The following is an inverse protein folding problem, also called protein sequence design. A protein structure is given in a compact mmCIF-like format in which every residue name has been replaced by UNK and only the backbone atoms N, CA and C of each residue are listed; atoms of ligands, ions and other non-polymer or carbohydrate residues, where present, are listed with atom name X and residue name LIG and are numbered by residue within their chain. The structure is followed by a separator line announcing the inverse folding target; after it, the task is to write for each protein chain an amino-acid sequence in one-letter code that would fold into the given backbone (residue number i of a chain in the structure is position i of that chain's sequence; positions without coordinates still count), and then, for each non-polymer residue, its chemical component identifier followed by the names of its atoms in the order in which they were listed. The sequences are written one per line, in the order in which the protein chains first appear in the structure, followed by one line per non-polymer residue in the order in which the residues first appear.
data_IF_539947210048
#
_entry.id   IF_539947210048
#
_cell.length_a   1.000
_cell.length_b   1.000
_cell.length_c   1.000
_cell.angle_alpha   90.00
_cell.angle_beta   90.00
_cell.angle_gamma   90.00
#
_symmetry.space_group_name_H-M   'P 1'
#
loop_
_entity.id
_entity.type
_entity.pdbx_description
1 polymer ?
#
# COMPACT_ATOMS: atom_id res chain seq x y z
N UNK A 1 -31.94 -26.08 -5.74
CA UNK A 1 -31.66 -25.38 -6.94
C UNK A 1 -30.26 -24.09 -6.22
N UNK A 2 -29.08 -24.11 -6.61
CA UNK A 2 -27.78 -23.32 -6.55
C UNK A 2 -28.68 -21.34 -6.65
N UNK A 3 -29.08 -20.86 -5.79
CA UNK A 3 -29.69 -19.65 -5.81
C UNK A 3 -27.94 -19.15 -5.69
N UNK A 4 -26.83 -19.23 -5.56
CA UNK A 4 -25.01 -18.53 -6.33
C UNK A 4 -25.26 -17.14 -7.21
N UNK A 5 -25.27 -16.39 -6.75
CA UNK A 5 -25.08 -15.07 -7.76
C UNK A 5 -23.64 -15.91 -8.51
N UNK A 6 -24.25 -16.44 -10.14
CA UNK A 6 -22.75 -16.86 -11.03
C UNK A 6 -22.06 -15.66 -11.17
N UNK A 7 -21.00 -16.17 -10.88
CA UNK A 7 -20.17 -15.46 -11.57
C UNK A 7 -19.51 -15.79 -13.19
N UNK A 8 -18.94 -14.53 -13.77
CA UNK A 8 -18.48 -14.74 -15.24
C UNK A 8 -17.22 -15.51 -15.44
N UNK A 9 -17.36 -16.28 -16.51
CA UNK A 9 -16.51 -16.73 -16.72
C UNK A 9 -15.21 -16.10 -17.91
N UNK A 10 -14.26 -15.59 -16.44
CA UNK A 10 -13.28 -14.79 -17.06
C UNK A 10 -12.32 -15.25 -18.03
N UNK A 11 -12.43 -15.83 -18.52
CA UNK A 11 -11.21 -16.71 -19.55
C UNK A 11 -11.36 -16.19 -21.06
N UNK A 12 -12.58 -15.59 -21.71
CA UNK A 12 -12.90 -15.48 -22.82
C UNK A 12 -12.69 -13.89 -23.18
N UNK A 13 -12.41 -12.75 -22.07
CA UNK A 13 -12.53 -11.45 -22.44
C UNK A 13 -11.29 -10.67 -21.47
N UNK A 14 -11.01 -11.45 -20.70
CA UNK A 14 -9.39 -11.19 -20.42
C UNK A 14 -8.37 -12.15 -20.01
N UNK A 15 -8.83 -13.28 -20.68
CA UNK A 15 -7.80 -14.08 -20.36
C UNK A 15 -7.54 -14.35 -18.61
N UNK A 16 -8.47 -14.08 -18.12
CA UNK A 16 -7.99 -14.12 -16.60
C UNK A 16 -7.69 -13.23 -16.01
N UNK A 17 -7.09 -11.81 -16.77
CA UNK A 17 -6.63 -10.54 -15.99
C UNK A 17 -8.13 -10.29 -15.74
N UNK A 18 -8.64 -10.10 -14.20
CA UNK A 18 -8.92 -9.18 -13.01
C UNK A 18 -7.97 -8.60 -12.82
N UNK A 19 -7.72 -6.88 -11.89
CA UNK A 19 -7.25 -7.15 -10.84
C UNK A 19 -5.29 -5.78 -10.98
N UNK A 20 -5.69 -4.84 -12.28
CA UNK A 20 -4.90 -3.94 -11.75
C UNK A 20 -5.55 -3.22 -10.93
N UNK A 21 -6.20 -3.30 -10.12
CA UNK A 21 -7.22 -2.77 -9.34
C UNK A 21 -6.26 -3.04 -7.96
N UNK A 22 -5.79 -1.78 -7.58
CA UNK A 22 -5.21 -2.04 -6.24
C UNK A 22 -6.50 -1.88 -4.98
N UNK A 23 -6.51 -3.56 -4.41
CA UNK A 23 -7.96 -3.96 -3.89
C UNK A 23 -7.43 -2.89 -2.19
N UNK A 24 -8.04 -2.16 -1.78
CA UNK A 24 -8.51 -1.90 -0.69
C UNK A 24 -9.13 -2.81 0.58
N UNK A 25 -8.19 -3.14 1.82
CA UNK A 25 -8.75 -4.01 2.51
C UNK A 25 -8.80 -3.52 4.05
N UNK A 26 -9.59 -3.97 4.98
CA UNK A 26 -9.62 -3.53 6.37
C UNK A 26 -8.43 -4.54 7.27
N UNK A 27 -7.95 -4.48 8.00
CA UNK A 27 -6.71 -4.97 8.80
C UNK A 27 -7.38 -6.44 9.40
N UNK A 28 -8.68 -5.91 9.76
CA UNK A 28 -9.23 -7.21 10.32
C UNK A 28 -9.07 -8.66 8.97
N UNK A 29 -9.40 -8.27 7.98
CA UNK A 29 -9.64 -8.86 6.91
C UNK A 29 -8.28 -9.69 6.02
N UNK A 30 -7.44 -8.83 6.20
CA UNK A 30 -6.46 -8.53 5.84
C UNK A 30 -5.09 -10.21 6.71
N UNK A 31 -5.58 -9.51 8.41
CA UNK A 31 -5.11 -10.87 9.63
C UNK A 31 -6.15 -12.33 9.40
N UNK A 32 -7.56 -11.97 8.39
CA UNK A 32 -7.94 -12.86 8.20
C UNK A 32 -7.52 -14.35 7.28
N UNK A 33 -7.00 -13.90 6.28
CA UNK A 33 -6.52 -14.07 5.06
C UNK A 33 -4.79 -14.54 5.16
N UNK A 34 -3.83 -14.02 6.43
CA UNK A 34 -2.91 -14.66 6.98
C UNK A 34 -3.29 -15.69 7.50
N UNK A 35 -3.66 -15.99 8.59
CA UNK A 35 -4.64 -16.98 9.52
C UNK A 35 -4.63 -17.90 8.78
N UNK A 36 -5.78 -18.04 7.78
CA UNK A 36 -5.74 -18.73 7.18
C UNK A 36 -5.32 -19.17 6.08
N UNK A 37 -3.68 -18.54 6.08
CA UNK A 37 -2.90 -19.11 4.71
C UNK A 37 -2.97 -18.64 3.43
N UNK A 38 -3.61 -17.62 3.64
CA UNK A 38 -3.89 -17.29 1.91
C UNK A 38 -3.18 -16.00 1.14
N UNK A 39 -2.25 -15.52 2.44
CA UNK A 39 -1.50 -14.17 2.59
C UNK A 39 -0.36 -14.53 3.40
N UNK A 40 0.71 -13.50 3.05
CA UNK A 40 1.70 -12.89 4.12
C UNK A 40 1.69 -11.52 4.24
N UNK A 41 2.01 -10.99 5.64
CA UNK A 41 2.16 -9.64 5.39
C UNK A 41 2.91 -8.96 4.15
N UNK A 42 3.48 -9.51 3.43
CA UNK A 42 3.96 -8.75 2.50
C UNK A 42 3.33 -8.65 1.19
N UNK A 43 1.86 -9.36 1.52
CA UNK A 43 1.35 -9.40 0.62
C UNK A 43 0.20 -8.45 0.15
N UNK A 44 0.48 -7.07 1.69
CA UNK A 44 -0.52 -6.56 2.22
C UNK A 44 0.07 -4.76 2.14
N UNK A 45 0.17 -3.46 1.18
CA UNK A 45 0.50 -2.12 0.94
C UNK A 45 -0.60 -1.38 1.75
N UNK A 46 0.41 -0.39 2.46
CA UNK A 46 -0.54 0.38 3.39
C UNK A 46 -1.58 1.21 2.60
N UNK A 47 -3.00 1.56 3.13
CA UNK A 47 -3.62 2.68 2.07
C UNK A 47 -3.63 3.85 3.11
N UNK A 48 -3.93 4.99 2.77
CA UNK A 48 -4.60 6.16 2.98
C UNK A 48 -6.18 5.89 3.30
N UNK A 49 -6.98 5.58 2.91
CA UNK A 49 -8.44 5.31 2.65
C UNK A 49 -8.77 4.28 3.53
N UNK A 50 -7.99 3.23 3.51
CA UNK A 50 -8.31 1.71 4.41
C UNK A 50 -6.76 1.42 5.19
N UNK A 51 -6.77 0.63 6.16
CA UNK A 51 -5.81 0.03 6.86
C UNK A 51 -4.60 -0.43 5.50
N UNK A 52 -4.65 -1.09 4.53
CA UNK A 52 -4.23 -1.99 3.72
C UNK A 52 -4.78 -2.08 2.18
N UNK A 53 -4.03 -2.58 1.45
CA UNK A 53 -4.29 -2.97 0.34
C UNK A 53 -3.86 -4.12 -0.16
N UNK A 54 -4.62 -5.06 -0.95
CA UNK A 54 -3.63 -6.21 -1.64
C UNK A 54 -2.66 -5.72 -2.60
N UNK A 55 -1.35 -6.62 -2.52
CA UNK A 55 -0.40 -6.12 -3.53
C UNK A 55 -0.52 -6.87 -5.05
N UNK A 56 -0.48 -5.71 -5.60
CA UNK A 56 0.02 -6.76 -6.88
C UNK A 56 1.32 -7.04 -6.95
N UNK A 57 1.02 -8.26 -7.86
CA UNK A 57 2.26 -8.67 -8.65
C UNK A 57 2.35 -8.23 -10.31
N UNK A 58 3.63 -7.36 -9.90
CA UNK A 58 4.01 -6.65 -11.14
C UNK A 58 4.38 -7.23 -11.90
N UNK A 59 5.27 -8.65 -11.88
CA UNK A 59 5.54 -9.52 -13.11
C UNK A 59 4.45 -10.76 -13.41
N UNK A 60 3.64 -11.11 -13.21
CA UNK A 60 2.47 -11.60 -12.81
C UNK A 60 1.10 -10.62 -13.47
N UNK A 61 1.09 -9.28 -13.37
CA UNK A 61 -0.04 -8.77 -13.44
C UNK A 61 -0.83 -9.30 -12.93
N UNK A 62 -1.09 -10.07 -12.09
CA UNK A 62 -2.38 -10.56 -11.13
C UNK A 62 -2.18 -10.12 -9.56
N UNK A 63 -3.41 -9.92 -8.76
CA UNK A 63 -3.35 -10.27 -7.03
C UNK A 63 -2.79 -11.16 -6.91
N UNK A 64 -2.28 -11.56 -5.76
CA UNK A 64 -1.36 -12.86 -4.72
C UNK A 64 -2.76 -14.30 -4.30
N UNK A 65 -3.91 -13.23 -4.76
CA UNK A 65 -5.39 -14.32 -4.60
C UNK A 65 -5.17 -15.09 -5.69
N UNK A 66 -4.49 -15.05 -6.72
CA UNK A 66 -4.78 -15.50 -7.93
C UNK A 66 -4.04 -17.00 -7.94
N UNK A 67 -5.01 -18.21 -8.39
CA UNK A 67 -4.41 -19.39 -8.65
C UNK A 67 -4.86 -20.03 -9.89
N UNK A 68 -3.74 -20.31 -10.74
CA UNK A 68 -3.49 -21.00 -11.94
C UNK A 68 -4.81 -22.23 -11.98
N UNK A 69 -4.65 -22.91 -11.25
CA UNK A 69 -5.13 -24.50 -10.96
C UNK A 69 -6.87 -24.32 -10.96
N UNK A 70 -7.03 -23.43 -10.03
CA UNK A 70 -8.94 -22.82 -10.11
C UNK A 70 -9.05 -22.17 -11.37
N UNK A 71 -7.96 -21.40 -12.13
CA UNK A 71 -7.70 -20.45 -12.74
C UNK A 71 -8.96 -19.05 -12.07
N UNK A 72 -8.60 -18.94 -10.90
CA UNK A 72 -9.51 -17.79 -10.10
C UNK A 72 -8.80 -17.26 -8.87
N UNK A 73 -10.16 -16.85 -8.11
CA UNK A 73 -9.44 -16.30 -7.21
C UNK A 73 -9.30 -17.46 -5.67
N UNK A 74 -8.34 -17.41 -4.91
CA UNK A 74 -8.42 -18.02 -3.58
C UNK A 74 -9.51 -18.15 -2.96
N UNK A 75 -9.92 -17.34 -2.43
CA UNK A 75 -11.03 -16.82 -1.47
C UNK A 75 -12.31 -17.21 -1.98
N UNK A 76 -12.77 -17.06 -2.95
CA UNK A 76 -14.18 -17.06 -3.67
C UNK A 76 -15.33 -18.04 -2.97
N UNK A 77 -15.00 -18.79 -3.05
CA UNK A 77 -15.74 -19.50 -2.34
C UNK A 77 -15.73 -19.60 -0.52
N UNK A 78 -14.75 -18.69 0.19
CA UNK A 78 -14.25 -18.69 1.19
C UNK A 78 -15.29 -17.97 2.37
N UNK A 79 -16.33 -16.85 2.05
CA UNK A 79 -16.99 -16.07 2.46
C UNK A 79 -16.26 -14.89 2.66
N UNK A 80 -14.82 -14.88 2.76
CA UNK A 80 -14.07 -13.47 3.32
C UNK A 80 -13.45 -13.04 1.85
N UNK A 81 -14.39 -12.84 0.96
CA UNK A 81 -13.62 -12.22 -0.30
C UNK A 81 -13.61 -10.30 0.05
N UNK A 82 -12.76 -9.53 -0.72
CA UNK A 82 -12.65 -7.90 -0.28
C UNK A 82 -13.70 -7.85 -0.95
N UNK A 83 -14.75 -6.66 -0.17
CA UNK A 83 -15.82 -6.49 -0.35
C UNK A 83 -15.52 -5.31 -1.65
N UNK A 84 -14.66 -4.88 -1.79
CA UNK A 84 -14.86 -4.10 -3.57
C UNK A 84 -14.30 -5.26 -4.59
N UNK A 85 -14.09 -6.75 -4.60
CA UNK A 85 -14.43 -7.50 -4.75
C UNK A 85 -15.46 -8.52 -4.78
N UNK A 86 -16.33 -7.84 -3.95
CA UNK A 86 -17.90 -8.25 -4.23
C UNK A 86 -18.68 -7.87 -5.16
N UNK A 87 -18.44 -6.01 -5.03
CA UNK A 87 -18.85 -5.20 -5.93
C UNK A 87 -18.39 -4.53 -7.16
N UNK A 88 -17.30 -4.85 -7.05
CA UNK A 88 -16.71 -4.39 -8.46
C UNK A 88 -17.29 -5.65 -9.91
N UNK A 89 -17.46 -4.82 -11.14
CA UNK A 89 -17.15 -3.36 -10.91
C UNK A 89 -18.88 -3.01 -11.35
N UNK A 90 -19.79 -2.67 -9.97
CA UNK A 90 -20.91 -2.19 -9.80
C UNK A 90 -20.40 -0.61 -9.73
N UNK A 91 -21.19 0.12 -10.58
CA UNK A 91 -20.32 1.28 -11.16
C UNK A 91 -20.69 2.48 -9.33
N UNK A 92 -19.67 2.72 -8.75
CA UNK A 92 -19.31 3.87 -8.02
C UNK A 92 -18.34 5.16 -8.28
N UNK A 93 -18.77 5.07 -9.72
CA UNK A 93 -18.54 5.84 -10.93
C UNK A 93 -19.83 7.10 -11.19
N UNK A 94 -20.32 7.64 -10.09
CA UNK A 94 -21.32 8.66 -10.33
C UNK A 94 -20.77 9.89 -10.86
N UNK A 95 -20.07 9.63 -11.87
CA UNK A 95 -19.57 11.19 -12.67
C UNK A 95 -20.25 11.26 -13.58
N UNK A 96 -20.87 12.28 -13.81
CA UNK A 96 -21.77 12.66 -15.00
C UNK A 96 -20.58 13.08 -16.17
N UNK A 97 -20.71 12.04 -17.30
CA UNK A 97 -20.12 12.64 -18.44
C UNK A 97 -18.19 12.33 -18.80
N UNK A 98 -17.90 11.71 -18.26
CA UNK A 98 -16.64 10.98 -18.88
C UNK A 98 -16.44 9.12 -18.25
N UNK A 99 -16.66 8.63 -19.67
CA UNK A 99 -17.12 6.95 -19.90
C UNK A 99 -15.31 6.32 -19.15
N UNK A 100 -15.31 5.96 -18.27
CA UNK A 100 -13.82 5.07 -17.90
C UNK A 100 -14.27 3.75 -18.60
N UNK A 101 -13.60 3.58 -19.64
CA UNK A 101 -13.88 1.91 -20.26
C UNK A 101 -13.28 1.10 -19.22
N UNK A 102 -13.49 0.03 -18.76
CA UNK A 102 -13.11 -0.89 -18.31
C UNK A 102 -13.99 -1.71 -19.71
N UNK A 103 -13.40 -2.66 -20.33
CA UNK A 103 -13.69 -3.21 -21.53
C UNK A 103 -15.07 -4.14 -21.57
N UNK A 104 -16.38 -4.09 -21.75
CA UNK A 104 -17.16 -4.41 -21.37
C UNK A 104 -17.44 -5.96 -21.53
N UNK A 105 -17.46 -6.82 -20.93
CA UNK A 105 -17.63 -8.49 -21.08
C UNK A 105 -19.16 -8.14 -20.25
N UNK A 106 -20.54 -8.02 -21.17
CA UNK A 106 -21.52 -8.12 -20.89
C UNK A 106 -21.82 -7.82 -19.41
N UNK A 107 -21.31 -6.87 -19.13
CA UNK A 107 -21.28 -6.51 -17.61
C UNK A 107 -23.08 -6.65 -16.58
N UNK A 108 -22.44 -6.69 -15.36
CA UNK A 108 -22.98 -7.26 -14.57
C UNK A 108 -24.83 -6.50 -14.75
N UNK A 109 -25.75 -7.31 -14.61
CA UNK A 109 -27.21 -6.88 -14.85
C UNK A 109 -27.65 -7.12 -12.85
N UNK A 110 -27.59 -5.65 -12.56
CA UNK A 110 -28.83 -5.60 -10.98
C UNK A 110 -30.15 -6.47 -11.41
N UNK A 111 -30.36 -7.16 -11.14
CA UNK A 111 -31.61 -8.20 -10.90
C UNK A 111 -32.59 -8.32 -10.25
N UNK A 112 -32.09 -7.13 -9.06
CA UNK A 112 -32.55 -6.44 -7.80
C UNK A 112 -31.91 -4.86 -7.20
N UNK A 113 -33.08 -4.37 -7.77
CA UNK A 113 -32.95 -2.78 -7.57
C UNK A 113 -32.67 -2.35 -6.04
N UNK A 114 -33.89 -3.72 -5.31
CA UNK A 114 -33.75 -3.06 -3.95
C UNK A 114 -32.84 -3.57 -3.35
N UNK A 115 -32.03 -5.25 -3.23
CA UNK A 115 -31.15 -5.16 -2.80
C UNK A 115 -29.85 -4.47 -3.14
N UNK A 116 -29.98 -4.30 -4.19
CA UNK A 116 -28.56 -3.18 -4.64
C UNK A 116 -28.31 -1.86 -3.97
N UNK A 117 -29.55 -1.43 -3.69
CA UNK A 117 -29.76 -0.21 -2.92
C UNK A 117 -28.92 -0.26 -1.29
N UNK A 118 -29.59 -1.39 -0.51
CA UNK A 118 -28.89 -2.28 0.25
C UNK A 118 -27.52 -2.05 0.82
N UNK A 119 -26.80 -2.98 -0.41
CA UNK A 119 -25.54 -3.30 -0.64
C UNK A 119 -24.79 -2.16 -0.17
N UNK A 120 -25.45 -0.81 -1.01
CA UNK A 120 -24.95 0.24 -1.44
C UNK A 120 -24.81 1.09 0.19
N UNK A 121 -25.79 1.10 0.90
CA UNK A 121 -25.74 1.63 2.42
C UNK A 121 -24.58 0.80 3.35
N UNK A 122 -24.72 -0.60 3.20
CA UNK A 122 -23.39 -1.30 3.63
C UNK A 122 -22.26 -0.83 3.32
N UNK A 123 -21.98 -0.94 2.01
CA UNK A 123 -20.61 -0.49 1.48
C UNK A 123 -19.94 0.42 1.79
N UNK A 124 -20.98 2.03 1.93
CA UNK A 124 -20.94 3.15 2.88
C UNK A 124 -20.37 3.27 3.75
N UNK A 125 -21.62 2.37 4.85
CA UNK A 125 -20.66 2.18 6.23
C UNK A 125 -19.86 1.20 6.63
N UNK A 126 -19.43 0.39 5.45
CA UNK A 126 -17.84 -0.25 5.49
C UNK A 126 -16.96 0.47 5.03
N UNK A 127 -16.95 1.24 4.11
CA UNK A 127 -15.54 2.13 3.79
C UNK A 127 -15.86 3.19 4.87
N UNK A 128 -16.89 3.83 5.98
CA UNK A 128 -16.36 4.52 7.18
C UNK A 128 -15.90 4.05 8.25
N UNK A 129 -16.20 2.58 8.05
CA UNK A 129 -15.20 1.93 9.46
C UNK A 129 -13.85 1.75 8.93
N UNK A 130 -13.27 1.59 7.58
CA UNK A 130 -12.36 2.13 7.02
C UNK A 130 -11.58 2.44 7.35
N UNK A 131 -11.99 3.67 7.15
CA UNK A 131 -11.23 4.64 6.95
C UNK A 131 -11.27 5.36 8.59
N UNK A 132 -12.55 5.03 9.74
CA UNK A 132 -11.34 4.87 10.96
C UNK A 132 -10.39 4.69 11.41
N UNK A 133 -10.46 2.65 11.12
CA UNK A 133 -9.11 2.36 11.50
C UNK A 133 -8.49 2.39 10.54
N UNK A 134 -7.99 3.18 9.25
CA UNK A 134 -6.59 3.74 8.97
C UNK A 134 -6.37 4.51 10.06
N UNK A 135 -6.86 5.59 9.99
CA UNK A 135 -6.75 7.08 10.91
C UNK A 135 -5.92 6.70 12.05
N UNK A 136 -6.94 5.33 12.86
CA UNK A 136 -5.88 4.52 14.34
C UNK A 136 -4.70 3.81 13.63
N UNK A 137 -4.82 3.41 12.76
CA UNK A 137 -3.60 2.80 12.31
C UNK A 137 -2.39 3.96 12.36
N UNK A 138 -2.56 4.98 11.41
CA UNK A 138 -1.76 6.04 11.32
C UNK A 138 -0.79 6.56 12.46
N UNK A 139 -2.01 6.50 13.37
CA UNK A 139 -1.40 7.04 15.55
C UNK A 139 -0.24 6.21 15.47
N UNK A 140 0.03 4.95 14.87
CA UNK A 140 0.88 4.10 15.28
C UNK A 140 2.13 3.80 14.69
N UNK A 141 2.08 5.24 13.81
CA UNK A 141 3.74 5.39 12.68
C UNK A 141 4.49 5.70 13.68
N UNK A 142 5.07 6.05 14.71
CA UNK A 142 6.19 6.31 15.75
C UNK A 142 6.34 4.99 15.76
N UNK A 143 5.78 4.58 16.00
CA UNK A 143 5.86 2.81 17.39
C UNK A 143 6.29 2.02 16.16
N UNK A 144 6.49 2.06 14.52
CA UNK A 144 6.49 1.14 13.56
C UNK A 144 7.70 1.89 13.23
N UNK A 145 8.48 3.10 14.09
CA UNK A 145 10.04 3.55 13.80
C UNK A 145 10.67 3.24 15.43
N UNK A 146 10.22 3.43 16.47
CA UNK A 146 10.70 3.76 17.71
C UNK A 146 10.64 2.11 18.22
N UNK A 147 10.23 1.15 18.03
CA UNK A 147 10.44 0.13 18.46
C UNK A 147 12.15 -0.86 18.55
N UNK A 148 12.59 -1.16 19.74
CA UNK A 148 14.01 -1.28 19.67
C UNK A 148 14.42 -2.48 18.66
N UNK A 149 13.70 -3.56 18.45
CA UNK A 149 13.57 -4.29 17.37
C UNK A 149 13.52 -4.15 16.25
N UNK A 150 12.20 -3.22 15.77
CA UNK A 150 12.28 -2.57 14.48
C UNK A 150 13.10 -1.30 14.25
N UNK A 151 13.85 -0.54 15.33
CA UNK A 151 15.16 0.35 14.55
C UNK A 151 16.37 -0.51 14.28
N UNK A 152 16.37 -1.64 15.14
CA UNK A 152 18.00 -2.08 14.72
C UNK A 152 17.38 -2.99 13.58
N UNK A 153 16.48 -3.39 13.19
CA UNK A 153 16.00 -4.02 11.90
C UNK A 153 16.39 -2.88 10.65
N UNK A 154 15.58 -1.84 10.95
CA UNK A 154 15.87 -0.75 9.86
C UNK A 154 17.34 -0.22 9.58
N UNK A 155 17.96 -0.16 10.99
CA UNK A 155 19.57 0.02 10.68
C UNK A 155 20.51 -0.93 10.20
N UNK A 156 19.95 -2.03 10.44
CA UNK A 156 20.69 -3.87 9.64
C UNK A 156 20.27 -3.19 7.99
N UNK A 157 19.03 -2.68 7.96
CA UNK A 157 18.77 -2.59 6.57
C UNK A 157 19.63 -1.14 5.45
N UNK A 158 19.51 -0.26 6.31
CA UNK A 158 20.48 0.81 5.98
C UNK A 158 21.84 0.51 5.85
N UNK A 159 22.32 -0.18 6.87
CA UNK A 159 24.06 -0.36 6.81
C UNK A 159 23.98 -1.74 5.31
N UNK A 160 23.54 -2.34 5.01
CA UNK A 160 23.39 -3.10 4.01
C UNK A 160 23.31 -3.23 2.93
N UNK A 161 22.70 -1.29 2.62
CA UNK A 161 22.66 -0.89 1.64
C UNK A 161 23.62 0.12 0.89
N UNK A 162 23.29 0.25 -0.34
CA UNK A 162 24.57 1.47 -0.95
C UNK A 162 23.31 2.70 -0.85
N UNK A 163 23.75 3.46 -0.18
CA UNK A 163 23.43 4.76 -0.23
C UNK A 163 22.93 5.39 -1.48
N UNK A 164 23.10 4.91 -2.39
CA UNK A 164 22.41 5.44 -4.17
C UNK A 164 21.73 4.78 -4.24
N UNK A 165 21.82 3.20 -4.00
CA UNK A 165 20.13 2.66 -4.16
C UNK A 165 19.00 3.08 -3.45
N UNK A 166 19.21 4.16 -2.30
CA UNK A 166 17.76 4.66 -1.49
C UNK A 166 17.50 5.41 -1.91
N UNK A 167 15.93 5.79 -1.97
CA UNK A 167 15.09 6.23 -2.73
C UNK A 167 14.18 7.21 -1.79
N UNK A 168 13.73 6.62 -0.58
CA UNK A 168 13.36 6.85 0.64
C UNK A 168 13.38 5.69 1.58
N UNK A 169 11.54 5.56 2.11
CA UNK A 169 11.36 4.77 3.07
C UNK A 169 10.00 4.47 2.12
N UNK A 170 9.45 2.59 3.40
CA UNK A 170 8.21 1.74 2.83
C UNK A 170 7.47 1.63 4.61
N UNK A 171 5.86 2.56 4.36
CA UNK A 171 5.48 1.99 5.57
C UNK A 171 4.92 0.51 5.01
N UNK A 172 5.40 -1.01 5.76
CA UNK A 172 4.74 -1.94 5.77
C UNK A 172 3.30 -2.63 6.76
N UNK A 173 3.78 -4.01 7.11
CA UNK A 173 2.57 -4.20 7.76
C UNK A 173 2.76 -3.37 9.06
N UNK A 174 3.42 -3.64 9.98
CA UNK A 174 4.49 -2.96 10.78
C UNK A 174 5.82 -2.45 11.35
N UNK A 175 6.07 -2.11 10.21
CA UNK A 175 7.06 -1.74 10.33
C UNK A 175 7.68 -0.89 8.84
N UNK A 176 8.80 0.04 9.18
CA UNK A 176 9.45 0.90 8.05
C UNK A 176 10.32 -0.29 7.45
N UNK A 177 10.44 0.19 6.14
CA UNK A 177 11.85 -0.57 5.54
C UNK A 177 12.22 0.67 4.49
N UNK A 178 13.60 0.24 3.92
CA UNK A 178 14.03 1.29 3.14
C UNK A 178 13.77 0.85 1.40
N UNK A 179 12.95 2.33 0.80
CA UNK A 179 12.62 2.14 -0.84
C UNK A 179 13.74 2.14 -1.55
N UNK A 180 13.95 1.21 -2.43
CA UNK A 180 14.95 1.16 -3.43
C UNK A 180 14.85 1.93 -4.79
N UNK A 181 15.89 2.87 -5.22
CA UNK A 181 15.78 3.66 -6.34
C UNK A 181 15.91 2.34 -7.88
N UNK A 182 15.07 2.99 -8.51
CA UNK A 182 14.93 2.37 -9.85
C UNK A 182 16.57 2.35 -10.52
N UNK A 183 17.40 3.29 -10.31
CA UNK A 183 19.01 4.12 -10.49
C UNK A 183 19.70 4.54 -9.29
N UNK A 184 20.43 5.45 -9.84
CA UNK A 184 21.06 6.07 -8.19
C UNK A 184 20.33 7.66 -8.18
N UNK A 185 20.35 7.57 -6.76
CA UNK A 185 19.34 8.63 -5.92
C UNK A 185 20.48 9.16 -5.32
N UNK A 186 20.66 10.54 -5.31
CA UNK A 186 21.58 11.52 -4.50
C UNK A 186 21.06 12.13 -2.92
N UNK A 187 20.38 11.66 -2.70
CA UNK A 187 19.09 12.03 -1.66
C UNK A 187 19.75 11.77 -0.69
N UNK A 188 20.37 10.92 -0.39
CA UNK A 188 20.69 10.09 0.92
C UNK A 188 22.04 11.43 1.33
N UNK A 189 23.11 11.58 -0.17
CA UNK A 189 23.80 12.63 0.73
C UNK A 189 23.60 13.94 1.20
N UNK A 190 22.88 14.06 1.71
CA UNK A 190 21.86 15.38 2.35
C UNK A 190 22.69 14.98 3.92
N UNK A 191 22.59 13.51 4.59
CA UNK A 191 22.99 13.27 5.93
C UNK A 191 24.23 13.08 5.99
N UNK A 192 24.92 12.55 4.73
CA UNK A 192 26.38 12.78 4.36
C UNK A 192 27.31 13.84 5.11
N UNK A 193 28.03 14.20 6.14
CA UNK A 193 29.28 15.14 6.28
C UNK A 193 29.92 15.53 4.92
N UNK A 194 30.33 16.55 4.98
CA UNK A 194 31.04 17.19 3.50
C UNK A 194 32.22 17.08 3.74
N UNK A 195 32.75 16.90 4.93
CA UNK A 195 34.11 16.48 5.73
C UNK A 195 34.65 15.46 5.58
N UNK A 196 34.07 14.39 4.93
CA UNK A 196 34.60 12.91 4.86
C UNK A 196 34.53 13.08 3.43
N UNK A 197 35.70 12.73 3.09
CA UNK A 197 36.36 12.10 1.88
C UNK A 197 35.57 10.93 1.66
N UNK A 198 34.77 11.08 1.27
CA UNK A 198 33.69 9.70 0.64
C UNK A 198 33.36 9.58 -0.62
N UNK A 199 33.62 8.79 -1.37
CA UNK A 199 32.68 8.59 -2.66
C UNK A 199 31.01 8.03 -2.46
N UNK A 200 30.82 8.47 -2.49
CA UNK A 200 28.91 8.42 -2.22
C UNK A 200 29.12 7.65 -3.59
N UNK A 201 29.19 7.77 -4.44
CA UNK A 201 28.86 6.89 -5.57
C UNK A 201 29.18 4.82 -5.81
N UNK A 202 30.48 5.34 -5.00
CA UNK A 202 31.26 4.20 -4.88
C UNK A 202 31.02 3.39 -3.33
N UNK A 203 30.41 4.01 -2.42
CA UNK A 203 29.98 3.60 -1.24
C UNK A 203 29.34 2.70 -1.07
N UNK A 204 29.55 1.37 -0.54
CA UNK A 204 28.35 -0.08 -0.81
C UNK A 204 27.14 -0.16 0.70
N UNK A 205 27.77 0.82 1.97
CA UNK A 205 26.86 1.00 2.85
C UNK A 205 27.12 2.19 3.34
N UNK A 206 25.73 2.50 4.25
CA UNK A 206 25.52 3.59 5.04
C UNK A 206 26.22 2.74 6.34
N UNK A 207 27.32 3.90 6.97
CA UNK A 207 27.84 4.55 8.08
C UNK A 207 26.95 4.82 9.35
N UNK A 208 26.96 4.40 10.73
CA UNK A 208 26.57 3.96 11.42
C UNK A 208 25.59 5.54 11.89
N UNK A 209 27.03 6.46 12.08
CA UNK A 209 26.45 8.34 12.01
C UNK A 209 24.96 8.58 11.08
N UNK A 210 25.24 8.16 10.44
CA UNK A 210 24.36 8.46 8.87
C UNK A 210 23.13 7.60 9.24
N UNK A 211 23.17 6.20 9.16
CA UNK A 211 21.83 5.37 9.80
C UNK A 211 21.08 6.16 10.97
N UNK A 212 21.75 6.77 11.67
CA UNK A 212 21.62 7.12 12.92
C UNK A 212 20.23 8.30 13.13
N UNK A 213 20.98 9.50 12.37
CA UNK A 213 20.47 10.25 11.49
C UNK A 213 19.28 10.54 10.50
N UNK A 214 19.35 9.55 9.49
CA UNK A 214 18.04 9.00 8.89
C UNK A 214 16.89 8.65 9.84
N UNK A 215 17.13 7.66 10.41
CA UNK A 215 16.20 6.99 12.24
C UNK A 215 15.61 8.57 12.38
N UNK A 216 16.27 9.33 13.53
CA UNK A 216 15.98 10.12 13.84
C UNK A 216 15.45 11.52 13.22
N UNK A 217 15.79 11.60 12.00
CA UNK A 217 14.57 12.38 10.99
C UNK A 217 13.31 11.65 10.39
N UNK A 218 13.25 10.45 10.80
CA UNK A 218 12.42 9.95 10.25
C UNK A 218 11.21 9.71 11.63
N UNK A 219 11.75 9.34 12.29
CA UNK A 219 11.20 9.72 13.52
C UNK A 219 10.49 11.16 13.98
N UNK A 220 11.48 12.65 13.83
CA UNK A 220 11.01 13.74 14.04
C UNK A 220 9.85 14.33 12.81
N UNK A 221 10.49 13.82 11.69
CA UNK A 221 9.34 14.34 10.24
C UNK A 221 8.20 13.40 9.59
N UNK A 222 8.37 11.88 9.91
CA UNK A 222 7.40 11.23 9.18
C UNK A 222 6.15 11.34 9.91
N UNK A 223 6.12 11.43 10.96
CA UNK A 223 4.42 11.15 11.50
C UNK A 223 3.90 12.48 11.38
N UNK A 224 4.60 13.49 10.74
CA UNK A 224 3.68 14.92 10.60
C UNK A 224 3.73 15.03 8.87
N UNK A 225 4.49 14.68 8.34
CA UNK A 225 4.37 14.22 7.08
C UNK A 225 2.83 13.20 6.32
N UNK A 226 2.95 12.02 7.12
CA UNK A 226 1.96 11.20 7.41
C UNK A 226 0.50 11.65 8.09
N UNK A 227 0.38 12.80 8.71
CA UNK A 227 -0.59 13.71 9.32
C UNK A 227 -1.25 14.41 7.76
N UNK A 228 -0.44 15.31 7.46
CA UNK A 228 -0.59 16.01 6.15
C UNK A 228 -0.70 15.23 4.55
N UNK A 229 -0.21 14.54 4.02
CA UNK A 229 -0.27 14.13 2.88
C UNK A 229 -0.22 12.58 3.01
N UNK A 230 -0.48 11.53 4.33
CA UNK A 230 -0.74 10.20 3.91
C UNK A 230 0.48 9.54 3.34
N UNK A 231 0.41 8.41 2.84
CA UNK A 231 1.38 7.49 2.74
C UNK A 231 1.15 7.63 0.87
N UNK A 232 2.22 7.22 0.13
CA UNK A 232 1.54 7.58 -1.55
C UNK A 232 0.57 5.84 -1.91
N UNK A 233 0.08 5.76 -3.24
CA UNK A 233 -0.40 4.53 -3.51
C UNK A 233 0.47 3.09 -2.86
N UNK A 234 1.77 3.05 -2.98
CA UNK A 234 2.57 2.00 -2.29
C UNK A 234 2.55 1.91 -1.19
N UNK A 235 2.58 2.43 -0.14
CA UNK A 235 2.70 2.97 0.88
C UNK A 235 4.25 3.82 1.25
N UNK A 236 4.89 4.02 0.21
CA UNK A 236 6.18 5.30 0.05
C UNK A 236 6.39 6.64 0.49
N UNK A 237 7.37 6.49 1.01
CA UNK A 237 7.79 7.78 1.86
C UNK A 237 9.22 8.01 0.79
N UNK A 238 9.30 8.80 -0.73
CA UNK A 238 10.08 9.18 -1.44
C UNK A 238 11.07 10.46 -0.38
N UNK A 239 12.06 9.96 -0.53
CA UNK A 239 12.87 11.38 0.36
C UNK A 239 12.73 12.56 -0.65
N UNK A 240 12.16 12.92 -1.75
CA UNK A 240 11.87 14.37 -2.85
C UNK A 240 10.62 14.61 -1.66
N UNK A 241 9.79 14.15 -1.46
CA UNK A 241 8.57 14.02 -0.54
C UNK A 241 8.79 14.81 0.73
N UNK A 242 9.07 13.93 1.16
CA UNK A 242 9.62 13.95 2.99
C UNK A 242 10.24 15.40 3.46
N UNK A 243 11.82 15.83 1.71
CA UNK A 243 12.33 16.88 2.48
C UNK A 243 11.31 18.31 1.99
N UNK A 244 10.34 18.31 1.50
CA UNK A 244 9.60 19.34 1.23
C UNK A 244 8.61 19.75 2.27
N UNK A 245 8.24 19.21 3.14
CA UNK A 245 7.59 19.65 4.44
C UNK A 245 8.61 20.05 5.27
N UNK A 246 10.02 19.02 5.02
CA UNK A 246 10.91 19.98 6.22
C UNK A 246 10.88 21.81 5.65
N UNK A 247 11.13 21.44 4.07
CA UNK A 247 11.40 23.34 4.01
C UNK A 247 10.08 23.85 4.32
N UNK A 248 8.71 23.74 3.86
CA UNK A 248 7.80 24.20 4.60
C UNK A 248 7.55 25.36 5.59
N UNK A 249 8.20 24.53 6.63
CA UNK A 249 8.09 24.90 8.18
C UNK A 249 9.52 25.84 7.91
N UNK A 250 10.26 25.50 7.69
CA UNK A 250 11.50 26.94 8.20
C UNK A 250 11.20 28.60 6.85
N UNK A 251 9.86 28.13 5.90
CA UNK A 251 9.10 29.26 5.73
C UNK A 251 8.34 30.17 6.21
N UNK A 252 7.41 28.99 7.15
CA UNK A 252 6.39 29.48 7.82
C UNK A 252 6.64 30.53 9.25
N UNK A 253 7.70 29.92 9.85
CA UNK A 253 8.23 30.86 11.27
C UNK A 253 9.78 31.36 10.75
N UNK A 254 9.49 32.22 9.44
CA UNK A 254 10.51 33.15 9.07
C UNK A 254 9.55 34.27 8.66
#
# INVERSE_FOLDING_TARGET
MNTAIEGPNCIEKCHGDCCSIMIDVPKILAKEYINRGYARPNDFIRSDVFSFKLRFDDNKAKCFLYDKNINGCLVHNSGIKPPQCWIYPTNFSSQKNITVKCKRAMGWEITDPAKSKEAGVLLKYYIFLCQLEAKKERKNIRKRISNSLIENHLKKLLQNSAPSQISGFKDTWDHIVTLSAEGFSLQVKKFCSLEKNCSFLECKSICDEVSDDMINYLLNNLPEFVKEKGSDIKGAYPFIELFSIVKKRKYIYN
#
